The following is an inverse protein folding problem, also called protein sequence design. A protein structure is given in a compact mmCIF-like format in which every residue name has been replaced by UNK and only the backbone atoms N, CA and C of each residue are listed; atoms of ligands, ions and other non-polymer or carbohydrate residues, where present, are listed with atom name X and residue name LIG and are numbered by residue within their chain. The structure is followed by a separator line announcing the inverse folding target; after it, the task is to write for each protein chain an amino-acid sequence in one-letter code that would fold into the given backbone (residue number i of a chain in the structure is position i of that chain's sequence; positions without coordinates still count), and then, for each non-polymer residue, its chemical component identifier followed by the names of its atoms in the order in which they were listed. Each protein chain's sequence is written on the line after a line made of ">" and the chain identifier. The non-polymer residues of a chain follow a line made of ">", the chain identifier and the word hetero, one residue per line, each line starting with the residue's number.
data_IF_581908788505
#
_entry.id   IF_581908788505
#
_cell.length_a   1.000
_cell.length_b   1.000
_cell.length_c   1.000
_cell.angle_alpha   90.00
_cell.angle_beta   90.00
_cell.angle_gamma   90.00
#
_symmetry.space_group_name_H-M   'P 1'
#
loop_
_entity.id
_entity.type
_entity.pdbx_description
1 polymer ?
#
# COMPACT_ATOMS: atom_id res chain seq x y z
N UNK A 1 -5.14 14.19 24.90
CA UNK A 1 -6.38 13.12 23.76
C UNK A 1 -5.28 12.84 22.56
N UNK A 2 -5.22 11.32 22.19
CA UNK A 2 -4.29 11.58 21.00
C UNK A 2 -5.12 11.12 19.85
N UNK A 3 -5.00 10.49 18.98
CA UNK A 3 -6.02 10.51 17.75
C UNK A 3 -6.73 9.14 17.92
N UNK A 4 -6.75 7.94 18.44
CA UNK A 4 -7.13 7.22 18.82
C UNK A 4 -8.08 7.41 19.55
N UNK A 5 -8.44 7.84 21.08
CA UNK A 5 -9.28 8.50 21.95
C UNK A 5 -10.16 9.34 21.69
N UNK A 6 -9.40 10.31 20.69
CA UNK A 6 -10.28 11.27 19.84
C UNK A 6 -11.92 10.60 18.81
N UNK A 7 -11.32 9.04 18.49
CA UNK A 7 -12.36 8.60 17.21
C UNK A 7 -13.23 7.77 18.35
N UNK A 8 -12.51 7.16 19.29
CA UNK A 8 -13.51 5.77 19.98
C UNK A 8 -13.71 6.22 21.59
N UNK A 9 -13.96 7.47 21.45
CA UNK A 9 -13.67 7.84 23.38
C UNK A 9 -13.47 7.49 24.38
N UNK A 10 -12.33 6.19 24.29
CA UNK A 10 -11.66 6.13 25.42
C UNK A 10 -9.60 5.79 24.68
N UNK A 11 -8.95 5.71 25.77
CA UNK A 11 -7.65 5.43 25.67
C UNK A 11 -7.35 4.10 25.14
N UNK A 12 -6.46 4.04 24.10
CA UNK A 12 -5.88 2.54 23.73
C UNK A 12 -5.15 1.99 25.18
N UNK A 13 -5.79 0.30 25.29
CA UNK A 13 -5.36 -0.24 26.78
C UNK A 13 -4.69 -1.66 26.12
N UNK A 14 -5.13 -2.31 26.29
CA UNK A 14 -4.68 -3.84 26.30
C UNK A 14 -5.07 -4.13 25.16
N UNK A 15 -4.82 -4.78 23.97
CA UNK A 15 -5.52 -5.41 23.02
C UNK A 15 -6.72 -6.17 23.46
N UNK A 16 -6.52 -7.07 24.11
CA UNK A 16 -8.36 -7.45 24.24
C UNK A 16 -9.21 -6.52 24.90
N UNK A 17 -8.69 -5.95 25.84
CA UNK A 17 -10.07 -4.64 26.40
C UNK A 17 -10.51 -3.65 25.19
N UNK A 18 -8.85 -3.12 24.24
CA UNK A 18 -9.15 -2.41 23.36
C UNK A 18 -10.58 -3.02 22.41
N UNK A 19 -10.05 -4.16 21.95
CA UNK A 19 -11.21 -4.68 20.75
C UNK A 19 -12.37 -5.29 21.36
N UNK A 20 -12.48 -5.59 22.48
CA UNK A 20 -14.01 -5.63 23.48
C UNK A 20 -15.24 -4.38 23.25
N UNK A 21 -14.24 -2.86 23.32
CA UNK A 21 -14.72 -1.98 23.38
C UNK A 21 -14.80 -1.57 21.95
N UNK A 22 -14.44 -1.85 20.80
CA UNK A 22 -14.89 -1.34 19.46
C UNK A 22 -15.79 -2.16 19.11
N UNK A 23 -16.55 -0.89 18.55
CA UNK A 23 -18.11 -1.43 17.79
C UNK A 23 -18.08 -0.87 16.29
N UNK A 24 -18.85 -1.62 16.07
CA UNK A 24 -18.97 -1.50 14.64
C UNK A 24 -20.13 -1.59 14.26
N UNK A 25 -21.09 -0.67 13.51
CA UNK A 25 -22.95 -0.45 13.21
C UNK A 25 -22.70 -0.17 11.70
N UNK A 26 -23.61 -0.88 10.70
CA UNK A 26 -23.61 -0.36 9.45
C UNK A 26 -22.31 0.09 8.83
N UNK A 27 -20.79 -0.67 9.00
CA UNK A 27 -19.80 -0.25 8.32
C UNK A 27 -19.54 1.38 9.37
N UNK A 28 -19.56 1.47 10.57
CA UNK A 28 -19.28 2.78 10.74
C UNK A 28 -18.59 2.33 12.14
N UNK A 29 -17.71 2.88 12.74
CA UNK A 29 -17.39 2.60 14.08
C UNK A 29 -17.80 3.30 14.69
N UNK A 30 -18.30 3.28 16.13
CA UNK A 30 -18.91 4.24 16.86
C UNK A 30 -18.14 4.60 17.52
N UNK A 31 -18.30 6.14 18.28
CA UNK A 31 -17.49 6.72 19.27
C UNK A 31 -18.53 6.18 20.53
N UNK A 32 -17.53 5.88 21.84
CA UNK A 32 -17.89 5.96 23.05
C UNK A 32 -18.13 6.94 23.64
N UNK A 33 -19.71 7.19 24.03
CA UNK A 33 -20.24 8.57 24.90
C UNK A 33 -20.68 9.37 24.57
N UNK A 34 -20.28 9.17 22.70
CA UNK A 34 -21.03 10.34 21.93
C UNK A 34 -22.11 9.81 20.61
N UNK A 35 -22.63 10.32 20.09
CA UNK A 35 -23.11 10.20 18.74
C UNK A 35 -22.64 9.99 17.47
N UNK A 36 -21.32 10.09 17.50
CA UNK A 36 -20.56 10.25 16.51
C UNK A 36 -20.35 8.65 15.97
N UNK A 37 -20.01 8.60 14.81
CA UNK A 37 -19.42 7.76 14.22
C UNK A 37 -18.44 7.56 12.86
N UNK A 38 -17.43 6.89 12.40
CA UNK A 38 -17.28 6.97 11.14
C UNK A 38 -16.81 6.13 10.08
N UNK A 39 -17.28 5.88 9.06
CA UNK A 39 -16.94 5.36 8.20
C UNK A 39 -15.55 4.46 8.01
N UNK A 40 -15.89 2.88 8.18
CA UNK A 40 -14.76 2.08 8.46
C UNK A 40 -14.21 1.73 6.53
N UNK A 41 -15.30 1.87 5.62
CA UNK A 41 -14.93 1.40 4.54
C UNK A 41 -15.12 -0.10 4.19
N UNK A 42 -14.71 -0.38 2.78
CA UNK A 42 -14.43 -2.18 2.57
C UNK A 42 -12.98 -2.27 2.56
N UNK A 43 -12.46 -2.98 3.27
CA UNK A 43 -11.10 -3.52 2.76
C UNK A 43 -11.16 -4.82 1.79
N UNK A 44 -10.27 -4.81 1.29
CA UNK A 44 -10.08 -6.27 -0.25
C UNK A 44 -8.43 -6.87 0.02
N UNK A 45 -8.17 -8.06 -0.36
CA UNK A 45 -6.92 -8.25 -0.70
C UNK A 45 -7.12 -8.89 -1.66
N UNK A 46 -7.00 -7.98 -3.35
CA UNK A 46 -6.97 -8.68 -4.62
C UNK A 46 -5.28 -8.75 -4.82
N UNK A 47 -5.12 -10.01 -5.60
CA UNK A 47 -4.20 -9.70 -6.09
C UNK A 47 -3.63 -9.37 -7.41
N UNK A 48 -2.63 -8.65 -7.81
CA UNK A 48 -2.49 -8.07 -8.79
C UNK A 48 -3.19 -8.66 -10.35
N UNK A 49 -2.89 -10.29 -10.48
CA UNK A 49 -3.89 -10.77 -11.38
C UNK A 49 -5.48 -10.61 -11.21
N UNK A 50 -5.88 -10.44 -9.98
CA UNK A 50 -7.16 -10.06 -10.51
C UNK A 50 -7.69 -8.80 -10.74
N UNK A 51 -6.61 -7.85 -10.47
CA UNK A 51 -6.87 -6.46 -10.81
C UNK A 51 -6.67 -6.20 -11.95
N UNK A 52 -5.41 -7.26 -12.59
CA UNK A 52 -5.54 -7.31 -14.27
C UNK A 52 -6.63 -7.38 -15.11
N UNK A 53 -7.39 -8.84 -14.45
CA UNK A 53 -8.98 -9.35 -14.72
C UNK A 53 -9.74 -8.03 -14.61
N UNK A 54 -10.06 -7.63 -13.58
CA UNK A 54 -10.87 -6.90 -13.37
C UNK A 54 -10.98 -5.40 -14.46
N UNK A 55 -9.82 -4.79 -14.82
CA UNK A 55 -9.55 -3.66 -15.14
C UNK A 55 -9.08 -4.32 -16.73
N UNK A 56 -8.82 -5.39 -17.03
CA UNK A 56 -9.14 -5.66 -18.63
C UNK A 56 -10.14 -4.93 -19.62
N UNK A 57 -11.54 -5.14 -19.49
CA UNK A 57 -12.68 -4.55 -20.14
C UNK A 57 -13.13 -2.92 -19.73
N UNK A 58 -11.97 -2.76 -18.83
CA UNK A 58 -12.66 -0.64 -18.41
C UNK A 58 -12.13 -0.11 -19.42
N UNK A 59 -12.93 0.45 -20.37
CA UNK A 59 -12.11 1.42 -21.44
C UNK A 59 -12.75 3.16 -20.02
N UNK A 60 -11.33 3.82 -20.28
CA UNK A 60 -11.66 5.28 -20.02
C UNK A 60 -10.42 6.00 -20.96
N UNK A 61 -11.26 6.50 -21.92
CA UNK A 61 -10.91 7.20 -23.31
C UNK A 61 -9.76 8.38 -22.76
N UNK A 62 -8.58 8.91 -23.28
CA UNK A 62 -7.42 9.31 -22.86
C UNK A 62 -6.53 9.55 -22.43
N UNK A 63 -5.65 10.54 -21.70
CA UNK A 63 -4.27 9.52 -21.25
C UNK A 63 -3.99 9.88 -19.57
N UNK A 64 -3.01 9.06 -19.39
CA UNK A 64 -2.37 9.31 -18.03
C UNK A 64 -2.19 10.96 -18.29
N UNK A 65 -2.10 11.49 -16.77
CA UNK A 65 -1.32 12.82 -16.42
C UNK A 65 -0.53 12.66 -15.16
N UNK A 66 0.36 12.77 -15.68
CA UNK A 66 1.51 12.72 -14.20
C UNK A 66 2.06 13.92 -14.01
N UNK A 67 1.89 14.52 -12.55
CA UNK A 67 2.46 15.42 -11.58
C UNK A 67 3.34 15.09 -10.64
N UNK A 68 3.71 15.87 -9.71
CA UNK A 68 4.23 16.03 -8.58
C UNK A 68 3.53 16.69 -7.45
N UNK A 69 3.15 16.42 -6.57
CA UNK A 69 2.31 17.44 -5.35
C UNK A 69 3.27 17.33 -4.08
N UNK A 70 3.21 18.81 -3.50
CA UNK A 70 3.96 18.60 -2.18
C UNK A 70 3.22 18.94 -1.20
N UNK A 71 3.45 18.10 -0.48
CA UNK A 71 2.41 18.51 0.88
C UNK A 71 2.44 17.16 2.09
N UNK A 72 1.98 17.24 2.98
CA UNK A 72 1.90 16.23 4.28
C UNK A 72 0.16 15.34 3.92
N UNK A 73 0.84 14.20 3.95
CA UNK A 73 -0.26 13.38 3.46
C UNK A 73 -1.34 13.13 4.23
N UNK A 74 -1.19 13.51 5.66
CA UNK A 74 -3.18 14.03 6.13
C UNK A 74 -3.64 15.51 5.67
N UNK A 75 -2.85 16.37 5.64
CA UNK A 75 -3.87 17.64 4.61
C UNK A 75 -3.92 17.18 3.12
N UNK A 76 -3.32 15.82 2.33
CA UNK A 76 -3.94 15.52 1.35
C UNK A 76 -4.71 14.71 1.03
N UNK A 77 -4.97 13.98 2.13
CA UNK A 77 -6.25 13.57 2.54
C UNK A 77 -7.49 14.18 2.66
N UNK A 78 -7.73 15.14 3.21
CA UNK A 78 -8.43 16.32 3.39
C UNK A 78 -9.20 17.10 2.38
N UNK A 79 -7.74 16.96 1.38
CA UNK A 79 -7.75 18.27 0.30
C UNK A 79 -9.63 18.03 -0.57
N UNK A 80 -9.94 18.91 -0.79
CA UNK A 80 -11.25 18.85 -1.38
C UNK A 80 -11.21 18.27 -2.97
N UNK A 81 -10.07 18.42 -3.68
CA UNK A 81 -9.81 17.94 -4.96
C UNK A 81 -9.13 16.15 -4.91
N UNK A 82 -9.24 15.84 -3.85
CA UNK A 82 -8.70 14.25 -3.51
C UNK A 82 -9.81 13.71 -3.03
N UNK A 83 -11.27 13.78 -2.53
CA UNK A 83 -12.16 13.41 -2.61
C UNK A 83 -12.51 12.26 -3.51
N UNK A 84 -12.77 11.23 -2.99
CA UNK A 84 -12.91 9.56 -3.56
C UNK A 84 -11.26 9.31 -4.31
N UNK A 85 -10.63 10.28 -4.19
CA UNK A 85 -9.24 9.73 -4.51
C UNK A 85 -8.60 8.42 -4.31
N UNK A 86 -7.66 7.59 -4.95
CA UNK A 86 -6.64 6.27 -4.45
C UNK A 86 -5.50 6.80 -4.20
N UNK A 87 -5.18 6.44 -2.38
CA UNK A 87 -3.72 6.91 -1.99
C UNK A 87 -2.88 5.62 -2.28
N UNK A 88 -2.05 5.87 -2.35
CA UNK A 88 -0.99 5.05 -2.11
C UNK A 88 -0.18 4.84 -0.86
N UNK A 89 -0.16 3.91 -0.19
CA UNK A 89 -0.03 3.90 1.46
C UNK A 89 1.24 2.47 1.59
N UNK A 90 2.63 3.56 1.90
CA UNK A 90 3.68 2.56 2.26
C UNK A 90 3.44 2.03 3.65
N UNK A 91 2.93 0.63 3.59
CA UNK A 91 2.85 -0.37 4.34
C UNK A 91 3.70 -1.64 4.91
N UNK A 92 3.15 -2.43 5.53
CA UNK A 92 3.72 -3.86 5.69
C UNK A 92 2.97 -4.95 4.84
N UNK A 93 3.85 -5.86 4.90
CA UNK A 93 2.60 -6.98 4.17
C UNK A 93 1.24 -7.59 4.83
N UNK A 94 1.46 -6.68 5.98
CA UNK A 94 -0.09 -7.24 7.04
C UNK A 94 -1.02 -6.18 6.87
N UNK A 95 -0.50 -5.02 6.53
CA UNK A 95 -1.20 -3.93 6.05
C UNK A 95 -1.91 -2.83 6.86
N UNK A 96 -0.40 -2.98 7.81
CA UNK A 96 -0.10 -2.33 9.28
C UNK A 96 1.46 -1.29 8.97
N UNK A 97 1.42 -0.33 10.27
CA UNK A 97 2.32 0.72 9.67
C UNK A 97 2.90 0.52 10.97
N UNK A 98 3.27 -0.09 11.51
CA UNK A 98 4.18 -0.33 12.56
C UNK A 98 5.60 -0.02 12.41
N UNK A 99 6.14 0.19 13.38
CA UNK A 99 7.62 1.28 12.97
C UNK A 99 8.89 0.50 12.96
N UNK A 100 8.45 -1.29 13.65
CA UNK A 100 9.61 -1.95 13.85
C UNK A 100 8.78 -3.30 13.15
N UNK A 101 10.13 -4.32 12.98
CA UNK A 101 9.31 -5.86 13.31
C UNK A 101 8.82 -6.21 14.30
N UNK A 102 9.90 -5.95 15.68
CA UNK A 102 9.43 -6.19 17.21
C UNK A 102 8.00 -5.35 17.58
N UNK A 103 7.70 -4.89 16.96
CA UNK A 103 6.17 -4.03 17.26
C UNK A 103 4.79 -4.38 16.60
N UNK A 104 4.63 -5.58 17.38
CA UNK A 104 2.95 -6.35 17.43
C UNK A 104 1.45 -5.73 17.03
N UNK A 105 0.65 -5.98 16.12
CA UNK A 105 -0.49 -5.53 16.60
C UNK A 105 -1.17 -5.24 17.75
N UNK A 106 -0.66 -6.16 18.75
CA UNK A 106 -1.03 -5.52 20.23
C UNK A 106 -0.65 -4.73 20.87
N UNK A 107 0.41 -4.20 20.46
CA UNK A 107 1.10 -2.76 20.70
C UNK A 107 0.23 -2.16 20.45
N UNK A 108 -1.24 -2.19 19.45
CA UNK A 108 -1.64 -0.95 19.15
C UNK A 108 -1.59 0.32 18.05
N UNK A 109 -2.33 0.78 17.68
CA UNK A 109 -2.35 1.58 16.25
C UNK A 109 -1.76 3.39 17.27
N UNK A 110 -2.17 3.38 18.78
CA UNK A 110 -2.20 5.39 18.93
C UNK A 110 -0.90 5.37 18.56
N UNK A 111 0.22 4.33 18.65
CA UNK A 111 1.71 4.61 18.87
C UNK A 111 2.23 5.78 17.38
N UNK A 112 1.22 5.27 16.21
CA UNK A 112 1.86 5.73 15.14
C UNK A 112 1.57 7.35 14.86
N UNK A 113 0.92 7.84 16.19
CA UNK A 113 1.47 9.52 16.32
C UNK A 113 3.38 10.05 16.38
N UNK A 114 3.64 9.04 16.54
CA UNK A 114 5.40 9.34 17.22
C UNK A 114 6.24 8.85 15.48
N UNK A 115 5.61 8.13 14.76
CA UNK A 115 6.06 7.96 13.46
C UNK A 115 5.59 8.99 12.54
N UNK A 116 7.00 9.46 11.72
CA UNK A 116 6.65 10.84 10.83
C UNK A 116 6.76 10.69 9.57
N UNK A 117 6.74 8.84 9.40
CA UNK A 117 7.01 8.31 8.14
C UNK A 117 5.69 8.92 7.39
N UNK A 118 5.42 8.34 6.17
CA UNK A 118 4.21 8.49 5.26
C UNK A 118 3.12 7.85 5.71
N UNK A 119 3.57 6.19 5.45
CA UNK A 119 2.83 5.43 6.51
C UNK A 119 1.91 5.64 7.60
N UNK A 120 1.99 5.80 8.33
CA UNK A 120 1.51 6.19 9.68
C UNK A 120 0.78 8.16 9.47
N UNK A 121 0.99 9.12 8.57
CA UNK A 121 0.38 9.65 8.56
C UNK A 121 -0.72 8.98 7.60
N UNK A 122 -0.92 8.34 6.54
CA UNK A 122 -1.80 7.84 5.44
C UNK A 122 -2.82 7.06 6.66
N UNK A 123 -2.74 6.25 7.67
CA UNK A 123 -3.34 5.81 8.67
C UNK A 123 -4.05 6.84 9.39
N UNK A 124 -3.08 7.44 10.45
CA UNK A 124 -3.78 8.23 10.96
C UNK A 124 -5.05 9.01 10.14
N UNK A 125 -4.91 9.71 8.91
CA UNK A 125 -5.78 10.38 8.20
C UNK A 125 -7.19 9.96 7.89
N UNK A 126 -7.29 8.40 8.25
CA UNK A 126 -8.39 7.32 7.85
C UNK A 126 -8.36 6.38 8.63
N UNK A 127 -8.27 7.48 10.49
CA UNK A 127 -7.95 6.37 11.68
C UNK A 127 -9.53 5.44 11.64
N UNK A 128 -10.70 5.60 11.87
CA UNK A 128 -11.16 4.70 11.83
C UNK A 128 -11.07 3.34 10.91
N UNK A 129 -10.87 3.61 10.19
CA UNK A 129 -10.21 2.31 8.89
C UNK A 129 -8.97 1.55 9.31
N UNK A 130 -7.80 2.44 10.19
CA UNK A 130 -7.05 1.45 10.90
C UNK A 130 -7.02 0.73 11.98
N UNK A 131 -7.57 1.34 12.56
CA UNK A 131 -8.17 0.95 13.79
C UNK A 131 -9.23 -0.40 13.37
N UNK A 132 -9.66 -0.78 12.48
CA UNK A 132 -10.90 -1.52 12.14
C UNK A 132 -9.48 -2.88 11.01
N UNK A 133 -8.51 -2.61 10.64
CA UNK A 133 -7.31 -3.31 10.08
C UNK A 133 -6.42 -3.85 11.16
N UNK A 134 -6.28 -3.35 12.36
CA UNK A 134 -5.73 -4.01 13.57
C UNK A 134 -6.58 -4.84 14.43
N UNK A 135 -7.89 -4.31 14.87
CA UNK A 135 -8.41 -4.98 15.69
C UNK A 135 -9.66 -5.50 15.30
N UNK A 136 -10.42 -5.18 13.97
CA UNK A 136 -11.95 -5.90 13.81
C UNK A 136 -11.60 -6.68 12.15
N UNK A 137 -10.36 -6.86 11.67
CA UNK A 137 -10.15 -7.14 10.26
C UNK A 137 -10.67 -8.72 10.48
N UNK A 138 -11.62 -9.53 9.69
CA UNK A 138 -10.94 -10.75 9.67
C UNK A 138 -10.35 -11.60 9.13
N UNK A 139 -9.43 -12.40 10.09
CA UNK A 139 -8.15 -13.10 9.47
C UNK A 139 -7.81 -14.60 10.12
N UNK A 140 -7.99 -15.58 9.13
CA UNK A 140 -7.78 -16.69 9.19
C UNK A 140 -8.43 -17.15 10.43
N UNK A 141 -10.08 -17.21 10.08
CA UNK A 141 -11.37 -17.19 10.60
C UNK A 141 -11.93 -16.40 12.04
N UNK A 142 -10.63 -16.06 12.51
CA UNK A 142 -11.03 -14.94 13.86
C UNK A 142 -11.06 -13.31 13.75
N UNK A 143 -11.28 -12.67 14.37
CA UNK A 143 -11.65 -11.02 14.44
C UNK A 143 -10.37 -10.43 15.01
N UNK A 144 -9.16 -9.60 14.31
CA UNK A 144 -8.29 -8.69 14.46
C UNK A 144 -7.23 -9.39 14.67
N UNK A 145 -5.85 -9.05 14.12
CA UNK A 145 -4.49 -9.26 13.51
C UNK A 145 -4.17 -8.92 15.43
N UNK A 146 -2.94 -10.43 15.15
CA UNK A 146 -2.29 -10.48 16.36
C UNK A 146 -0.78 -10.76 15.77
N UNK A 147 0.21 -10.50 17.02
CA UNK A 147 1.63 -11.43 16.32
C UNK A 147 1.64 -13.14 15.84
N UNK A 148 0.66 -13.49 16.43
CA UNK A 148 0.22 -15.27 16.04
C UNK A 148 -0.43 -15.19 14.61
N UNK A 149 -0.75 -14.16 14.46
CA UNK A 149 -2.45 -14.03 13.21
C UNK A 149 -2.26 -12.89 12.44
N UNK A 150 -1.80 -12.87 11.14
CA UNK A 150 -1.76 -11.50 10.47
C UNK A 150 -2.08 -11.47 8.91
N UNK A 151 -2.82 -10.83 7.99
CA UNK A 151 -2.60 -10.77 6.74
C UNK A 151 -1.57 -10.67 6.44
N UNK A 152 -1.24 -11.41 4.84
CA UNK A 152 -0.06 -11.95 4.49
C UNK A 152 -0.13 -11.23 3.27
N UNK A 153 0.29 -10.61 2.61
CA UNK A 153 -0.03 -10.06 1.29
C UNK A 153 1.46 -10.72 0.44
N UNK A 154 2.34 -11.08 1.10
CA UNK A 154 3.50 -11.96 0.12
C UNK A 154 3.38 -13.13 0.53
N UNK A 155 2.05 -13.80 0.93
CA UNK A 155 2.04 -15.19 0.72
C UNK A 155 1.79 -16.30 -0.50
N UNK A 156 0.97 -15.80 -1.24
CA UNK A 156 0.83 -16.48 -2.40
C UNK A 156 2.04 -16.16 -3.31
N UNK A 157 2.90 -15.06 -3.53
CA UNK A 157 3.81 -14.73 -3.79
C UNK A 157 5.46 -16.04 -3.55
N UNK A 158 5.22 -15.97 -2.26
CA UNK A 158 6.23 -16.95 -1.18
C UNK A 158 6.02 -18.43 -1.76
N UNK A 159 4.40 -18.63 -1.82
CA UNK A 159 4.04 -20.12 -2.25
C UNK A 159 4.59 -20.37 -3.55
N UNK A 160 4.68 -19.75 -4.59
CA UNK A 160 5.37 -19.90 -6.14
C UNK A 160 6.66 -19.82 -6.28
N UNK A 161 7.07 -19.16 -5.29
CA UNK A 161 8.24 -19.06 -5.81
C UNK A 161 9.00 -20.33 -5.05
N UNK A 162 8.39 -20.65 -3.81
CA UNK A 162 8.96 -21.94 -2.90
C UNK A 162 8.36 -23.12 -3.62
N UNK A 163 7.85 -23.12 -4.90
CA UNK A 163 7.34 -24.62 -5.76
C UNK A 163 8.43 -24.34 -6.96
N UNK A 164 8.66 -23.13 -7.51
CA UNK A 164 9.84 -23.36 -8.54
C UNK A 164 11.25 -23.37 -7.68
N UNK A 165 11.40 -22.98 -6.75
CA UNK A 165 12.37 -23.07 -6.04
C UNK A 165 12.79 -24.57 -5.47
N UNK A 166 11.71 -25.50 -5.76
CA UNK A 166 11.62 -26.80 -5.15
C UNK A 166 11.73 -26.83 -3.27
N UNK A 167 11.54 -25.88 -2.52
CA UNK A 167 11.35 -25.29 -0.62
C UNK A 167 10.25 -25.18 -0.82
N UNK A 168 10.15 -25.32 0.81
CA UNK A 168 8.87 -24.53 1.52
C UNK A 168 9.12 -23.26 1.57
N UNK A 169 7.77 -22.30 1.69
CA UNK A 169 7.60 -21.22 2.06
C UNK A 169 8.01 -20.47 3.13
N UNK A 170 8.39 -21.23 4.37
CA UNK A 170 9.36 -20.58 5.68
C UNK A 170 10.70 -20.55 5.43
N UNK A 171 11.05 -21.31 4.48
CA UNK A 171 12.27 -21.28 4.23
C UNK A 171 13.29 -20.34 3.21
N UNK A 172 12.18 -19.49 2.61
CA UNK A 172 12.56 -17.86 2.31
C UNK A 172 12.82 -17.10 2.88
N UNK A 173 11.30 -16.99 3.68
CA UNK A 173 12.49 -16.00 4.81
C UNK A 173 11.29 -16.37 6.08
N UNK A 174 11.58 -15.43 7.08
CA UNK A 174 10.75 -15.57 8.03
C UNK A 174 10.02 -14.18 8.08
N UNK A 175 8.75 -14.09 8.04
CA UNK A 175 8.02 -13.17 8.42
C UNK A 175 7.55 -12.59 9.94
N UNK A 176 8.18 -11.45 9.87
CA UNK A 176 7.88 -10.99 11.34
C UNK A 176 7.20 -9.75 11.56
N UNK A 177 5.97 -9.77 11.98
CA UNK A 177 5.08 -8.57 11.94
C UNK A 177 4.74 -7.69 10.07
N UNK A 178 4.96 -8.32 9.20
CA UNK A 178 4.74 -8.01 8.20
C UNK A 178 6.14 -7.51 7.34
N UNK A 179 7.32 -7.69 7.91
CA UNK A 179 8.33 -7.79 7.63
C UNK A 179 9.24 -9.15 7.26
N UNK A 180 9.16 -9.53 5.42
CA UNK A 180 9.67 -10.25 5.14
C UNK A 180 11.54 -10.60 5.29
N UNK A 181 11.84 -11.44 5.98
CA UNK A 181 13.17 -11.48 6.44
C UNK A 181 14.04 -12.73 6.15
N UNK A 182 14.55 -12.60 4.69
CA UNK A 182 15.29 -14.00 3.96
C UNK A 182 16.39 -14.01 4.66
N UNK A 183 17.28 -15.40 4.81
CA UNK A 183 18.99 -15.79 4.99
C UNK A 183 19.11 -14.65 3.43
N UNK A 184 20.81 -14.89 3.84
CA UNK A 184 21.61 -14.77 2.35
C UNK A 184 21.96 -15.75 1.55
N UNK A 185 21.08 -17.00 1.97
CA UNK A 185 21.33 -18.15 1.03
C UNK A 185 19.73 -18.03 0.57
N UNK A 186 18.94 -17.42 1.73
CA UNK A 186 17.78 -17.91 0.83
C UNK A 186 17.07 -16.55 -0.46
N UNK A 187 17.61 -15.70 0.15
CA UNK A 187 17.38 -14.24 -0.93
C UNK A 187 18.82 -14.46 -2.12
N UNK A 188 19.32 -14.77 -2.02
CA UNK A 188 20.35 -14.91 -3.31
C UNK A 188 20.06 -16.64 -4.75
N UNK A 189 19.28 -17.40 -3.75
CA UNK A 189 18.51 -18.58 -4.88
C UNK A 189 17.32 -17.74 -5.20
N UNK A 190 16.37 -16.76 -4.40
CA UNK A 190 15.68 -15.78 -4.87
C UNK A 190 15.98 -15.43 -6.22
N UNK A 191 16.89 -14.46 -5.62
CA UNK A 191 17.65 -13.82 -7.02
C UNK A 191 18.07 -14.14 -8.07
N UNK A 192 18.65 -15.43 -7.96
CA UNK A 192 19.40 -16.03 -9.61
C UNK A 192 17.94 -16.95 -10.04
N UNK A 193 17.09 -17.35 -9.58
CA UNK A 193 15.56 -17.48 -10.17
C UNK A 193 15.03 -16.83 -11.19
N UNK A 194 15.08 -15.53 -10.08
CA UNK A 194 14.15 -14.20 -10.94
C UNK A 194 14.98 -13.30 -11.50
N UNK A 195 16.38 -13.97 -11.67
CA UNK A 195 17.69 -13.28 -12.95
C UNK A 195 17.49 -13.84 -13.92
N UNK A 196 17.25 -15.41 -14.06
CA UNK A 196 16.91 -16.11 -15.25
C UNK A 196 15.41 -16.57 -15.71
N UNK A 197 14.35 -16.07 -15.26
CA UNK A 197 13.05 -16.15 -15.67
C UNK A 197 12.87 -15.52 -16.50
N UNK A 198 12.45 -15.76 -17.28
CA UNK A 198 11.83 -15.22 -18.74
C UNK A 198 10.33 -14.53 -18.25
N UNK A 199 9.90 -13.16 -19.10
CA UNK A 199 9.31 -12.16 -18.76
C UNK A 199 7.73 -12.60 -18.11
N UNK A 200 7.27 -13.73 -18.98
CA UNK A 200 6.08 -14.69 -18.89
C UNK A 200 5.87 -15.22 -17.32
N UNK A 201 7.02 -15.41 -17.03
CA UNK A 201 7.12 -16.01 -15.62
C UNK A 201 7.13 -14.88 -14.51
N UNK A 202 8.15 -13.68 -14.96
CA UNK A 202 7.87 -12.56 -13.85
C UNK A 202 6.69 -12.13 -14.12
N UNK A 203 5.66 -12.30 -15.01
CA UNK A 203 4.62 -11.17 -14.97
C UNK A 203 3.63 -12.12 -14.57
N UNK A 204 3.50 -13.78 -13.96
CA UNK A 204 2.81 -14.73 -13.31
C UNK A 204 3.14 -14.96 -11.79
N UNK A 205 4.24 -14.11 -11.77
CA UNK A 205 4.83 -13.88 -9.98
C UNK A 205 4.90 -12.75 -9.59
N UNK A 206 5.05 -11.59 -10.27
CA UNK A 206 3.79 -10.39 -10.16
C UNK A 206 2.46 -10.30 -9.73
N UNK A 207 2.04 -11.31 -10.50
CA UNK A 207 0.31 -11.19 -10.22
C UNK A 207 0.11 -11.94 -9.01
N UNK A 208 0.94 -12.82 -8.55
CA UNK A 208 1.12 -13.51 -7.14
C UNK A 208 0.65 -12.26 -5.69
N UNK A 209 1.12 -11.13 -6.23
CA UNK A 209 1.12 -10.04 -4.96
C UNK A 209 -0.15 -9.67 -4.49
N UNK A 210 -0.46 -9.64 -3.91
CA UNK A 210 -1.68 -8.90 -3.04
C UNK A 210 -1.30 -7.82 -1.78
N UNK A 211 -2.44 -6.89 -2.40
CA UNK A 211 -2.18 -5.64 -2.16
C UNK A 211 -3.83 -5.67 -1.35
N UNK A 212 -3.37 -4.36 -0.01
CA UNK A 212 -4.64 -3.96 0.87
C UNK A 212 -5.32 -3.16 0.26
N UNK A 213 -6.71 -2.96 -0.60
CA UNK A 213 -7.47 -1.91 -1.31
C UNK A 213 -8.31 -1.87 -0.47
N UNK A 214 -8.68 -0.68 0.74
CA UNK A 214 -9.55 -0.15 1.48
C UNK A 214 -10.52 1.15 0.85
N UNK A 215 -11.68 0.53 0.41
CA UNK A 215 -12.54 1.76 -0.42
C UNK A 215 -13.27 2.40 0.73
N UNK A 216 -13.38 3.57 0.07
CA UNK A 216 -14.74 4.70 0.61
C UNK A 216 -14.45 4.63 2.33
N UNK A 217 -12.92 5.01 2.82
CA UNK A 217 -12.88 4.82 4.49
C UNK A 217 -13.17 6.81 4.21
N UNK A 218 -13.55 6.86 5.21
CA UNK A 218 -14.07 8.23 6.31
C UNK A 218 -12.20 9.03 6.09
N UNK A 219 -12.29 10.28 6.18
CA UNK A 219 -10.78 11.06 6.13
C UNK A 219 -10.93 11.69 7.57
N UNK A 220 -10.90 11.04 9.23
CA UNK A 220 -11.07 10.86 10.35
C UNK A 220 -10.37 12.07 10.47
N UNK A 221 -9.55 12.75 10.16
CA UNK A 221 -8.61 13.55 10.43
C UNK A 221 -8.49 15.27 10.15
N UNK A 222 -9.84 15.33 10.98
CA UNK A 222 -10.52 16.68 10.36
C UNK A 222 -11.92 16.74 11.17
N UNK A 223 -12.02 18.19 10.86
CA UNK A 223 -13.93 18.32 10.81
C UNK A 223 -14.65 17.99 9.92
N UNK A 224 -16.10 17.69 10.81
CA UNK A 224 -17.22 17.38 9.27
C UNK A 224 -17.66 18.56 8.80
N UNK A 225 -17.17 18.19 6.98
CA UNK A 225 -18.09 17.37 6.40
C UNK A 225 -16.76 16.60 6.05
N UNK A 226 -16.62 15.18 6.21
CA UNK A 226 -15.38 14.45 6.38
C UNK A 226 -16.13 13.86 4.55
N UNK A 227 -14.78 14.09 3.99
CA UNK A 227 -14.24 13.12 2.80
C UNK A 227 -13.97 12.10 2.83
N UNK A 228 -14.80 10.80 1.62
CA UNK A 228 -14.23 9.63 1.59
C UNK A 228 -13.42 9.77 0.77
N UNK A 229 -12.42 8.67 0.89
CA UNK A 229 -11.24 8.26 -0.18
C UNK A 229 -10.88 6.82 -0.18
N UNK A 230 -9.68 6.03 -0.82
CA UNK A 230 -9.70 5.06 -0.87
C UNK A 230 -8.40 4.58 -0.63
N UNK A 231 -7.82 3.69 -0.07
CA UNK A 231 -6.20 3.64 0.24
C UNK A 231 -6.06 2.09 -0.21
N UNK A 232 -4.77 2.28 -1.02
CA UNK A 232 -4.55 0.77 -1.12
C UNK A 232 -2.82 0.26 -0.55
N UNK A 233 -2.89 -0.31 0.49
CA UNK A 233 -1.79 -0.56 1.51
C UNK A 233 -0.77 -1.41 0.39
N UNK A 234 0.41 -1.09 -0.05
CA UNK A 234 1.49 -1.78 -0.57
C UNK A 234 2.63 -1.56 0.44
N UNK A 235 3.31 -3.01 0.51
CA UNK A 235 5.13 -3.14 0.94
C UNK A 235 5.61 -3.18 0.11
N UNK A 236 6.94 -2.83 0.16
CA UNK A 236 8.33 -2.62 -0.29
C UNK A 236 9.08 -4.16 0.08
N UNK A 237 10.16 -4.25 -0.10
CA UNK A 237 10.73 -5.10 0.99
C UNK A 237 11.63 -4.48 1.96
N UNK A 238 11.65 -5.30 2.77
CA UNK A 238 12.44 -4.35 4.49
C UNK A 238 13.60 -4.54 4.06
N UNK A 239 14.69 -4.28 2.66
CA UNK A 239 16.02 -4.17 2.98
C UNK A 239 17.07 -3.79 4.03
N UNK A 240 16.40 -2.53 4.33
CA UNK A 240 17.18 -1.90 5.32
C UNK A 240 17.29 -2.80 7.32
N UNK A 241 16.24 -4.16 6.87
CA UNK A 241 16.14 -4.64 8.14
C UNK A 241 16.97 -6.03 8.16
N UNK A 242 17.32 -6.78 7.25
CA UNK A 242 17.85 -7.85 7.05
C UNK A 242 19.64 -7.95 7.34
N UNK A 243 20.48 -6.84 7.65
CA UNK A 243 21.36 -6.60 7.75
C UNK A 243 22.83 -7.28 6.35
N UNK A 244 21.74 -7.44 5.12
CA UNK A 244 22.14 -8.34 3.83
C UNK A 244 22.84 -6.66 2.57
N UNK A 245 23.42 -6.80 2.05
CA UNK A 245 23.71 -6.10 1.00
C UNK A 245 22.70 -6.03 0.01
N UNK A 246 22.36 -4.49 -0.13
CA UNK A 246 21.05 -4.04 -0.97
C UNK A 246 21.36 -4.69 -2.67
N UNK A 247 22.28 -4.71 -3.09
CA UNK A 247 22.34 -5.36 -4.30
C UNK A 247 22.04 -6.68 -4.58
N UNK A 248 21.73 -7.82 -3.55
CA UNK A 248 21.40 -9.36 -3.15
C UNK A 248 19.53 -9.26 -3.73
N UNK A 249 19.13 -8.14 -3.14
CA UNK A 249 17.63 -7.36 -2.86
C UNK A 249 17.22 -7.05 -4.88
N UNK A 250 18.34 -6.63 -5.61
CA UNK A 250 17.52 -6.03 -6.78
C UNK A 250 16.66 -6.64 -7.61
N UNK A 251 16.50 -8.17 -7.86
CA UNK A 251 15.48 -8.80 -8.80
C UNK A 251 13.96 -9.02 -7.59
N UNK A 252 14.10 -9.01 -6.43
CA UNK A 252 12.98 -9.71 -5.90
C UNK A 252 12.61 -8.06 -5.42
N UNK A 253 13.37 -7.10 -5.11
CA UNK A 253 12.74 -5.78 -4.84
C UNK A 253 11.76 -5.49 -5.97
N UNK A 254 12.32 -5.52 -7.22
CA UNK A 254 11.97 -4.97 -8.46
C UNK A 254 10.82 -5.49 -8.88
N UNK A 255 10.30 -7.14 -8.63
CA UNK A 255 9.24 -7.74 -9.05
C UNK A 255 8.47 -7.12 -8.32
N UNK A 256 8.43 -6.88 -6.58
CA UNK A 256 7.88 -6.67 -5.39
C UNK A 256 7.16 -5.06 -5.45
N UNK A 257 8.52 -4.28 -6.28
CA UNK A 257 7.98 -2.90 -6.39
C UNK A 257 7.22 -2.60 -7.81
N UNK A 258 7.23 -3.99 -8.80
CA UNK A 258 6.82 -3.51 -10.11
C UNK A 258 4.92 -4.00 -9.91
N UNK A 259 5.15 -5.03 -9.33
CA UNK A 259 3.60 -5.60 -8.67
C UNK A 259 2.64 -4.69 -7.81
N UNK A 260 3.32 -3.56 -6.79
CA UNK A 260 2.97 -2.75 -6.10
C UNK A 260 2.50 -1.47 -7.30
N UNK A 261 3.17 -0.86 -7.86
CA UNK A 261 2.58 0.46 -8.37
C UNK A 261 1.56 0.03 -9.72
N UNK A 262 2.15 -1.52 -10.54
CA UNK A 262 0.83 -1.69 -11.20
C UNK A 262 -0.44 -2.18 -10.95
N UNK A 263 -0.65 -2.81 -9.95
CA UNK A 263 -1.96 -2.85 -8.78
C UNK A 263 -2.19 -1.56 -8.60
N UNK A 264 -1.92 -0.86 -7.85
CA UNK A 264 -2.24 0.85 -7.31
C UNK A 264 -2.78 1.48 -8.72
N UNK A 265 -2.09 1.60 -10.01
CA UNK A 265 -3.03 2.10 -11.32
C UNK A 265 -3.96 1.48 -11.76
N UNK A 266 -3.80 0.38 -11.67
CA UNK A 266 -5.13 -0.45 -12.00
C UNK A 266 -5.99 -0.53 -11.16
N UNK A 267 -6.34 -0.40 -9.66
CA UNK A 267 -7.22 0.04 -8.73
C UNK A 267 -7.30 1.40 -8.66
N UNK A 268 -6.75 2.21 -9.09
CA UNK A 268 -7.12 3.77 -9.71
C UNK A 268 -8.20 3.37 -10.86
N UNK A 269 -7.88 2.65 -11.98
CA UNK A 269 -8.52 2.82 -13.30
C UNK A 269 -9.89 1.93 -12.74
N UNK A 270 -9.82 1.20 -11.89
CA UNK A 270 -11.31 0.71 -11.50
C UNK A 270 -12.39 1.79 -10.73
N UNK A 271 -10.89 2.18 -9.51
CA UNK A 271 -11.93 3.70 -8.53
C UNK A 271 -12.49 4.76 -9.57
N UNK A 272 -11.54 5.05 -10.44
CA UNK A 272 -12.32 6.15 -11.64
C UNK A 272 -13.51 5.19 -12.05
N UNK A 273 -13.73 4.22 -12.49
CA UNK A 273 -15.00 3.55 -13.29
C UNK A 273 -16.04 3.52 -12.51
N UNK A 274 -15.63 3.10 -11.10
CA UNK A 274 -16.99 3.34 -10.06
C UNK A 274 -17.80 4.23 -9.86
N UNK A 275 -17.02 5.48 -11.10
CA UNK A 275 -17.60 7.13 -10.29
C UNK A 275 -16.79 7.61 -9.35
N UNK A 276 -16.02 7.40 -8.41
CA UNK A 276 -15.12 7.70 -7.34
C UNK A 276 -14.37 8.99 -7.50
N UNK A 277 -13.29 8.73 -7.89
CA UNK A 277 -12.38 9.76 -8.59
C UNK A 277 -11.14 9.27 -9.68
N UNK A 278 -10.86 9.87 -10.57
CA UNK A 278 -9.62 9.61 -11.14
C UNK A 278 -8.32 9.57 -10.78
N UNK A 279 -8.21 10.47 -9.78
CA UNK A 279 -6.94 10.98 -9.12
C UNK A 279 -6.26 9.57 -8.14
N UNK A 280 -5.22 9.36 -8.60
CA UNK A 280 -4.15 8.46 -7.73
C UNK A 280 -3.46 9.60 -7.29
N UNK A 281 -2.94 9.15 -5.52
CA UNK A 281 -1.43 9.82 -5.18
C UNK A 281 -0.52 8.55 -5.10
N UNK A 282 0.39 8.39 -5.84
CA UNK A 282 1.59 7.86 -5.35
C UNK A 282 2.78 8.22 -4.57
N UNK A 283 3.34 6.98 -4.21
CA UNK A 283 4.59 7.73 -2.90
C UNK A 283 5.81 6.92 -3.49
N UNK A 284 6.85 7.01 -3.15
CA UNK A 284 8.02 6.37 -3.81
C UNK A 284 8.10 5.31 -2.96
N UNK A 285 7.34 3.94 -3.06
CA UNK A 285 7.40 3.35 -1.96
C UNK A 285 8.82 2.58 -1.47
N UNK A 286 9.03 2.42 -0.05
CA UNK A 286 10.10 1.80 0.29
C UNK A 286 11.54 2.60 0.08
N UNK A 287 11.61 3.76 -0.55
CA UNK A 287 12.64 4.27 -0.54
C UNK A 287 13.25 5.43 0.94
N UNK A 288 12.16 5.28 1.92
CA UNK A 288 12.73 5.73 3.14
C UNK A 288 12.79 4.68 4.08
N UNK A 289 12.40 4.19 5.39
CA UNK A 289 12.83 3.17 6.10
C UNK A 289 13.25 2.03 5.93
N UNK A 290 12.84 1.44 4.18
CA UNK A 290 12.90 0.15 3.88
C UNK A 290 14.14 0.24 3.16
N UNK A 291 14.90 1.19 2.79
CA UNK A 291 15.91 0.90 2.32
C UNK A 291 15.75 0.72 0.86
N UNK A 292 14.97 0.71 -0.04
CA UNK A 292 14.92 0.16 -1.66
C UNK A 292 15.42 1.28 -2.45
N UNK A 293 16.09 0.94 -3.12
CA UNK A 293 16.96 1.98 -4.24
C UNK A 293 16.26 2.49 -4.98
N UNK A 294 16.67 3.93 -5.37
CA UNK A 294 15.59 4.79 -6.19
C UNK A 294 15.69 3.98 -7.33
N UNK A 295 16.60 4.00 -7.95
CA UNK A 295 16.44 3.08 -9.41
C UNK A 295 15.63 2.14 -9.53
N UNK A 296 15.24 1.58 -8.63
CA UNK A 296 14.50 -0.06 -8.70
C UNK A 296 12.76 0.82 -8.15
N UNK A 297 12.45 2.08 -7.16
CA UNK A 297 11.04 2.51 -7.42
C UNK A 297 11.05 2.54 -8.81
N UNK A 298 11.70 4.19 -9.38
CA UNK A 298 11.89 4.99 -10.12
C UNK A 298 11.36 3.87 -11.49
N UNK A 299 12.52 2.93 -11.87
CA UNK A 299 12.43 1.92 -12.93
C UNK A 299 10.65 1.12 -12.80
N UNK A 300 10.26 0.55 -11.58
CA UNK A 300 9.00 0.26 -11.31
C UNK A 300 7.49 1.30 -11.72
N UNK A 301 7.79 2.36 -11.44
CA UNK A 301 6.85 3.34 -11.47
C UNK A 301 6.41 3.64 -12.66
N UNK A 302 7.40 4.20 -13.55
CA UNK A 302 7.55 4.41 -15.15
C UNK A 302 7.09 2.92 -15.83
N UNK A 303 7.73 1.57 -15.89
CA UNK A 303 6.53 0.31 -16.38
C UNK A 303 5.21 0.69 -15.66
N UNK A 304 4.73 0.38 -14.85
CA UNK A 304 4.10 0.97 -14.13
C UNK A 304 2.70 1.52 -15.12
N UNK A 305 3.12 3.02 -15.19
CA UNK A 305 2.88 4.61 -15.62
C UNK A 305 2.67 4.44 -16.98
N UNK A 306 3.36 3.32 -18.00
CA UNK A 306 3.70 3.32 -19.14
C UNK A 306 2.05 2.40 -19.54
N UNK A 307 1.96 1.18 -18.41
CA UNK A 307 1.34 0.07 -19.18
C UNK A 307 -0.49 0.75 -18.94
N UNK A 308 -0.43 1.40 -18.09
CA UNK A 308 -1.61 2.41 -18.03
C UNK A 308 -1.78 3.87 -18.73
N UNK A 309 -0.63 4.01 -19.65
CA UNK A 309 -0.80 5.18 -19.84
C UNK A 309 -1.78 6.07 -21.25
N UNK A 310 -2.51 4.98 -21.60
CA UNK A 310 -3.92 5.01 -22.50
C UNK A 310 -5.05 5.19 -21.78
N UNK A 311 -4.70 5.61 -20.30
CA UNK A 311 -6.44 5.14 -19.67
C UNK A 311 -6.19 6.67 -19.11
N UNK A 312 -7.43 7.47 -18.95
CA UNK A 312 -7.48 9.02 -18.13
C UNK A 312 -7.54 8.66 -16.74
N UNK A 313 -6.27 9.19 -16.29
CA UNK A 313 -5.92 9.03 -14.93
C UNK A 313 -5.28 10.22 -14.65
N UNK A 314 -5.67 11.35 -13.38
CA UNK A 314 -4.06 11.92 -12.81
C UNK A 314 -3.83 11.59 -12.22
N UNK A 315 -2.38 10.89 -11.81
CA UNK A 315 -1.52 11.11 -10.97
C UNK A 315 -0.68 11.37 -10.29
N UNK A 316 -0.46 11.91 -9.46
CA UNK A 316 0.54 12.80 -8.83
C UNK A 316 1.14 11.85 -7.62
N UNK A 317 2.86 12.27 -8.05
CA UNK A 317 3.72 11.69 -7.31
C UNK A 317 3.91 12.53 -6.23
N UNK A 318 3.96 12.34 -4.73
CA UNK A 318 3.62 12.87 -3.41
C UNK A 318 4.74 12.81 -3.23
N UNK A 319 5.36 14.11 -2.63
CA UNK A 319 6.55 15.07 -2.20
C UNK A 319 6.26 15.46 -0.74
N UNK A 320 7.01 15.06 0.28
CA UNK A 320 6.74 15.73 1.95
C UNK A 320 6.73 17.25 1.95
N UNK A 321 8.73 17.21 1.31
CA UNK A 321 8.89 18.51 1.32
C UNK A 321 9.16 19.00 -0.53
N UNK A 322 10.34 19.64 -0.45
CA UNK A 322 10.81 20.38 -2.11
C UNK A 322 11.14 18.91 -2.72
N UNK A 323 10.78 18.84 -4.21
CA UNK A 323 10.82 17.17 -4.76
C UNK A 323 12.09 17.26 -5.16
N UNK A 324 12.66 16.22 -4.78
CA UNK A 324 13.94 16.09 -5.30
C UNK A 324 14.15 16.05 -6.69
N UNK A 325 15.96 16.08 -7.22
CA UNK A 325 16.11 16.58 -8.71
C UNK A 325 15.49 15.14 -9.55
N UNK A 326 15.99 13.59 -9.01
CA UNK A 326 15.69 12.17 -9.41
C UNK A 326 14.28 12.93 -9.85
N UNK A 327 12.95 12.76 -8.81
CA UNK A 327 11.60 13.07 -8.73
C UNK A 327 10.88 13.84 -10.05
N UNK A 328 12.15 14.92 -10.31
CA UNK A 328 11.64 15.91 -11.45
C UNK A 328 12.02 15.16 -12.61
N UNK A 329 13.40 14.56 -12.38
CA UNK A 329 13.68 13.78 -13.92
C UNK A 329 12.80 12.75 -14.37
N UNK A 330 12.36 12.07 -13.13
CA UNK A 330 11.04 10.98 -13.75
C UNK A 330 10.07 11.54 -14.32
N UNK A 331 9.60 12.65 -13.65
CA UNK A 331 8.66 13.15 -14.26
C UNK A 331 8.37 13.84 -15.78
N UNK A 332 9.65 14.38 -15.76
CA UNK A 332 9.85 15.16 -17.43
C UNK A 332 10.52 13.62 -18.57
N UNK A 333 11.36 12.53 -17.56
CA UNK A 333 11.03 11.33 -18.62
C UNK A 333 9.86 10.47 -19.01
N UNK A 334 8.99 10.67 -18.19
CA UNK A 334 7.52 10.06 -18.38
C UNK A 334 6.91 10.61 -19.61
N UNK A 335 6.71 12.02 -19.20
CA UNK A 335 6.66 13.36 -20.31
C UNK A 335 6.86 13.10 -21.22
N UNK A 336 8.21 13.32 -21.48
CA UNK A 336 9.02 13.12 -22.98
C UNK A 336 8.94 12.04 -23.85
N UNK A 337 8.68 10.76 -22.77
CA UNK A 337 8.35 9.77 -23.92
C UNK A 337 7.02 9.80 -24.31
N UNK A 338 5.70 9.58 -23.30
CA UNK A 338 3.97 9.70 -23.38
C UNK A 338 4.29 11.02 -25.21
N UNK A 339 4.91 11.63 -25.22
CA UNK A 339 4.93 13.17 -26.40
C UNK A 339 5.65 12.21 -27.66
N UNK A 340 6.45 11.12 -27.68
CA UNK A 340 6.93 10.65 -28.72
C UNK A 340 6.03 9.23 -29.10
N UNK A 341 4.95 8.85 -28.64
CA UNK A 341 4.21 7.96 -28.99
C UNK A 341 3.01 8.86 -30.18
N UNK A 342 3.26 8.31 -31.32
CA UNK A 342 1.98 9.36 -32.32
C UNK A 342 0.97 9.47 -32.37
N UNK A 343 0.63 10.22 -32.49
CA UNK A 343 -0.47 10.01 -32.19
C UNK A 343 -1.85 9.79 -33.74
N UNK A 344 -1.88 8.34 -33.38
CA UNK A 344 -1.95 7.63 -34.63
C UNK A 344 -3.26 6.34 -34.11
N UNK A 345 -4.34 6.26 -34.76
CA UNK A 345 -4.88 6.93 -35.80
C UNK A 345 -6.45 6.37 -35.89
#
# INVERSE_FOLDING_TARGET
>A
MDWFERLTGFREADHKETQARLCIVDGRLVHEGSGESYAVGTLTLPSLAELRTAAAGVHRPGRLRLSIVEGDARDLHRAPENRGALFQVASQFNMLEMVGPDVTPEDGVAGYAYDRTQGPACAMAAGAATIYRNYLVPVAGEIGQTAARQLDGLADLGGALAQRLGTERAALWAMRNGYALPTRTSLDAIAAYLSAADEDTLNDLRGQLRLGLHRDVEVTDGPAPRPLVSQIFCSALPVAYARLPAVSWTSFARVVLEAAYEGTLLAGVLNAARGASDRVLLTRLGGGAFGNADAWIDAAMLRALRLVGDRDLDVAVVSYGSPAPGLRALVEHYRAGAAREPQGA
#
